data_IF_702989443202
#
_entry.id   IF_702989443202
#
_cell.length_a   1.000
_cell.length_b   1.000
_cell.length_c   1.000
_cell.angle_alpha   90.00
_cell.angle_beta   90.00
_cell.angle_gamma   90.00
#
_symmetry.space_group_name_H-M   'P 1'
#
loop_
_entity.id
_entity.type
_entity.pdbx_description
1 polymer ?
#
# COMPACT_ATOMS: atom_id res chain seq x y z
N UNK A 1 3.43 -10.87 15.43
CA UNK A 1 3.93 -10.11 14.79
C UNK A 1 3.26 -10.22 13.60
N UNK A 2 2.55 -9.10 12.62
CA UNK A 2 2.15 -9.55 11.42
C UNK A 2 3.42 -9.17 10.80
N UNK A 3 3.61 -9.75 9.96
CA UNK A 3 4.67 -9.25 8.77
C UNK A 3 4.29 -8.38 7.71
N UNK A 4 4.88 -7.42 7.70
CA UNK A 4 4.52 -6.56 6.48
C UNK A 4 5.12 -5.97 5.73
N UNK A 5 5.14 -6.38 4.24
CA UNK A 5 5.81 -6.31 2.95
C UNK A 5 5.28 -4.82 3.06
N UNK A 6 6.34 -4.56 2.85
CA UNK A 6 6.42 -2.71 2.28
C UNK A 6 7.13 -2.77 0.85
N UNK A 7 6.44 -2.12 0.04
CA UNK A 7 6.46 -1.81 -1.09
C UNK A 7 6.64 -0.64 -2.12
N UNK A 8 7.68 0.16 -2.50
CA UNK A 8 7.33 1.38 -3.09
C UNK A 8 6.44 0.95 -4.55
N UNK A 9 5.67 2.30 -4.72
CA UNK A 9 4.85 1.97 -6.29
C UNK A 9 4.28 3.57 -6.91
N UNK A 10 5.12 3.87 -8.10
CA UNK A 10 4.55 5.33 -8.43
C UNK A 10 4.71 6.70 -7.42
N UNK A 11 5.53 6.26 -6.40
CA UNK A 11 5.67 7.46 -5.50
C UNK A 11 4.80 7.35 -4.28
N UNK A 12 3.91 6.27 -4.31
CA UNK A 12 3.48 5.72 -3.23
C UNK A 12 4.14 4.37 -2.09
N UNK A 13 3.70 4.62 -1.22
CA UNK A 13 4.13 2.71 -0.47
C UNK A 13 3.11 2.48 -0.12
N UNK A 14 2.50 0.94 -0.29
CA UNK A 14 2.09 -0.05 -0.23
C UNK A 14 2.63 -1.33 0.70
N UNK A 15 1.73 -0.65 2.37
CA UNK A 15 2.29 -1.92 3.22
C UNK A 15 1.37 -3.10 2.98
N UNK A 16 1.51 -4.45 2.96
CA UNK A 16 0.75 -5.49 2.60
C UNK A 16 1.23 -6.34 3.64
N UNK A 17 -0.26 -6.73 4.18
CA UNK A 17 -0.28 -7.90 5.23
C UNK A 17 -1.82 -8.56 5.17
N UNK A 18 -1.99 -9.83 5.93
CA UNK A 18 -3.32 -10.62 5.98
C UNK A 18 -3.62 -11.00 7.06
N UNK A 19 -4.72 -10.82 7.03
CA UNK A 19 -5.51 -11.27 8.15
C UNK A 19 -6.17 -12.60 8.51
N UNK A 20 -5.92 -13.24 9.18
CA UNK A 20 -6.46 -15.11 9.68
C UNK A 20 -7.72 -14.60 10.28
N UNK A 21 -8.83 -15.24 9.00
CA UNK A 21 -10.18 -14.83 9.86
C UNK A 21 -10.68 -16.43 10.45
N UNK A 22 -11.05 -16.12 11.35
CA UNK A 22 -11.83 -17.21 12.21
C UNK A 22 -12.28 -18.61 11.27
N UNK A 23 -12.66 -18.41 10.18
CA UNK A 23 -12.78 -19.64 8.89
C UNK A 23 -11.50 -20.43 8.72
N UNK A 24 -10.51 -19.52 9.02
CA UNK A 24 -9.02 -20.61 8.48
C UNK A 24 -8.51 -19.50 7.38
N UNK A 25 -9.23 -18.80 6.69
CA UNK A 25 -8.87 -18.37 4.92
C UNK A 25 -8.13 -17.00 5.53
N UNK A 26 -7.06 -16.51 4.82
CA UNK A 26 -6.47 -15.35 4.62
C UNK A 26 -6.89 -14.23 3.93
N UNK A 27 -7.27 -12.98 4.67
CA UNK A 27 -7.47 -12.08 3.62
C UNK A 27 -6.63 -11.11 3.48
N UNK A 28 -5.99 -10.62 2.77
CA UNK A 28 -5.06 -9.88 2.08
C UNK A 28 -5.57 -7.95 2.79
N UNK A 29 -4.70 -7.19 3.19
CA UNK A 29 -4.65 -6.18 3.35
C UNK A 29 -3.77 -4.96 2.55
N UNK A 30 -4.00 -4.24 1.74
CA UNK A 30 -3.43 -3.57 1.54
C UNK A 30 -3.19 -2.10 1.83
N UNK A 31 -1.87 -1.24 2.53
CA UNK A 31 -2.61 0.14 2.79
C UNK A 31 -1.72 1.23 2.42
N UNK A 32 -2.20 2.14 1.45
CA UNK A 32 -1.33 2.78 0.47
C UNK A 32 -1.09 4.25 1.26
N UNK A 33 -0.18 4.74 1.25
CA UNK A 33 0.69 5.51 1.91
C UNK A 33 1.55 6.64 1.46
N UNK A 34 1.61 7.78 1.50
CA UNK A 34 2.55 8.76 0.87
C UNK A 34 3.67 8.55 1.46
N UNK A 35 3.95 8.62 2.89
CA UNK A 35 4.89 7.92 3.07
C UNK A 35 5.40 6.54 3.96
N UNK A 36 6.92 6.27 3.67
CA UNK A 36 6.99 4.99 4.25
C UNK A 36 6.61 4.57 5.43
N UNK A 37 5.43 3.89 5.75
CA UNK A 37 5.42 3.39 7.06
C UNK A 37 6.58 2.48 7.94
N UNK A 38 7.13 3.11 9.07
CA UNK A 38 7.99 2.52 9.84
C UNK A 38 7.77 1.03 9.95
N UNK A 39 6.39 0.98 10.35
CA UNK A 39 6.31 -0.30 10.88
C UNK A 39 4.05 0.04 10.61
N UNK A 40 3.45 -0.79 10.55
CA UNK A 40 2.05 -1.28 10.43
C UNK A 40 1.41 -0.25 11.40
N UNK A 41 1.61 0.04 12.76
CA UNK A 41 1.40 0.71 13.52
C UNK A 41 1.18 2.01 13.19
N UNK A 42 2.01 2.34 13.20
CA UNK A 42 2.49 3.80 12.02
C UNK A 42 2.11 4.16 10.25
N UNK A 43 1.54 3.24 9.98
CA UNK A 43 1.02 3.90 8.72
C UNK A 43 -0.27 4.42 9.02
N UNK A 44 0.34 5.60 8.34
CA UNK A 44 -0.90 6.70 7.94
C UNK A 44 -1.62 6.80 6.80
N UNK A 45 -2.46 5.65 6.36
CA UNK A 45 -2.68 5.01 4.99
C UNK A 45 -3.24 6.31 4.45
N UNK A 46 -3.24 6.82 3.38
CA UNK A 46 -4.24 7.61 2.59
C UNK A 46 -5.58 6.76 2.39
N UNK A 47 -5.27 5.33 1.62
CA UNK A 47 -6.78 4.58 1.09
C UNK A 47 -6.10 3.30 2.21
N UNK A 48 -7.04 2.31 2.28
CA UNK A 48 -6.93 0.70 2.60
C UNK A 48 -7.67 -0.03 1.63
N UNK A 49 -6.94 -0.63 0.87
CA UNK A 49 -7.64 -1.71 -0.23
C UNK A 49 -7.34 -3.41 0.34
N UNK A 50 -8.75 -3.66 0.62
CA UNK A 50 -8.46 -5.36 1.17
C UNK A 50 -8.97 -6.61 -0.30
N UNK A 51 -8.06 -7.63 -0.20
CA UNK A 51 -8.30 -8.58 -1.23
C UNK A 51 -9.86 -8.99 -1.89
N UNK A 52 -10.23 -9.04 -2.99
CA UNK A 52 -11.71 -9.36 -3.41
C UNK A 52 -11.95 -10.69 -2.60
N UNK A 53 -10.95 -11.73 -2.43
CA UNK A 53 -11.30 -12.60 -1.55
C UNK A 53 -10.50 -13.44 -0.70
N UNK A 54 -11.02 -14.46 -0.09
CA UNK A 54 -10.14 -14.72 0.76
C UNK A 54 -9.05 -15.94 0.09
N UNK A 55 -8.23 -16.37 0.50
CA UNK A 55 -7.03 -17.42 -0.07
C UNK A 55 -6.88 -18.23 1.37
N UNK A 56 -6.32 -19.59 1.03
CA UNK A 56 -5.37 -20.34 1.87
C UNK A 56 -4.00 -20.43 2.50
N UNK A 57 -3.75 -19.59 1.54
CA UNK A 57 -2.31 -19.39 1.93
C UNK A 57 -2.28 -17.54 2.10
N UNK A 58 -1.49 -16.95 3.48
CA UNK A 58 -1.06 -15.71 3.77
C UNK A 58 -0.83 -14.95 2.32
N UNK A 59 0.91 -15.71 2.20
CA UNK A 59 1.75 -14.71 0.93
C UNK A 59 0.45 -14.24 -0.17
N UNK A 60 -0.22 -15.57 -0.72
CA UNK A 60 -0.99 -15.34 -1.94
C UNK A 60 -2.50 -14.05 -1.51
N UNK A 61 -2.47 -13.68 -0.03
CA UNK A 61 -3.94 -12.61 -0.05
C UNK A 61 -2.76 -11.57 0.19
N UNK A 62 -1.81 -11.45 0.49
CA UNK A 62 -0.77 -10.33 0.68
C UNK A 62 -0.51 -9.87 -0.80
N UNK A 63 -0.14 -10.71 -1.89
CA UNK A 63 -0.18 -10.48 -3.05
C UNK A 63 -1.39 -9.87 -3.92
N UNK A 64 -2.30 -10.65 -3.79
CA UNK A 64 -3.60 -10.13 -4.50
C UNK A 64 -3.76 -8.57 -3.81
N UNK A 65 -4.13 -8.09 -2.24
CA UNK A 65 -4.17 -7.39 -1.83
C UNK A 65 -2.96 -6.37 -2.65
N UNK A 66 -1.77 -6.51 -2.40
CA UNK A 66 -0.61 -5.22 -3.13
C UNK A 66 -0.96 -5.47 -4.59
N UNK A 67 -2.03 -6.03 -5.46
CA UNK A 67 -2.17 -6.10 -7.18
C UNK A 67 -3.49 -5.08 -7.27
N UNK A 68 -4.15 -5.17 -6.17
CA UNK A 68 -5.10 -4.66 -5.82
C UNK A 68 -4.95 -2.48 -5.75
N UNK A 69 -4.04 -2.66 -4.30
CA UNK A 69 -3.43 -1.12 -4.11
C UNK A 69 -2.83 -0.85 -5.58
N UNK A 70 -2.12 -1.63 -6.27
CA UNK A 70 -1.50 -0.63 -7.18
C UNK A 70 -2.71 -0.67 -8.61
N UNK A 71 -3.44 -1.29 -8.84
CA UNK A 71 -4.93 -1.05 -9.22
C UNK A 71 -5.44 0.11 -9.16
N UNK A 72 -5.57 0.59 -8.02
CA UNK A 72 -6.25 1.78 -6.87
C UNK A 72 -5.02 2.90 -7.33
N UNK A 73 -3.98 2.51 -6.83
CA UNK A 73 -2.63 3.97 -7.78
C UNK A 73 -2.74 4.06 -9.24
N UNK A 74 -3.44 3.23 -9.86
CA UNK A 74 -3.01 3.18 -11.18
C UNK A 74 -4.21 4.31 -11.75
N UNK A 75 -5.31 4.38 -10.96
CA UNK A 75 -6.52 5.22 -11.23
C UNK A 75 -6.06 6.56 -10.05
N UNK A 76 -5.38 6.15 -9.28
CA UNK A 76 -5.44 7.60 -8.69
C UNK A 76 -4.30 8.03 -10.26
N UNK A 77 -4.09 10.17 -10.03
CA UNK A 77 -3.15 10.49 -10.80
C UNK A 77 -1.86 10.19 -10.22
N UNK A 78 -0.61 10.12 -10.97
CA UNK A 78 0.86 10.28 -10.47
C UNK A 78 1.16 11.51 -9.64
N UNK A 79 1.33 10.76 -8.20
CA UNK A 79 1.71 11.20 -6.95
C UNK A 79 3.56 11.65 -7.22
N UNK A 80 4.07 11.83 -8.13
CA UNK A 80 5.12 12.39 -7.93
C UNK A 80 4.64 13.89 -7.82
N UNK A 81 4.62 14.09 -6.73
CA UNK A 81 5.12 15.49 -6.08
C UNK A 81 6.23 15.13 -6.38
N UNK A 82 7.41 16.06 -7.23
CA UNK A 82 8.42 15.90 -7.04
C UNK A 82 9.26 16.68 -5.77
N UNK A 83 9.76 15.14 -4.97
CA UNK A 83 9.53 15.34 -3.85
C UNK A 83 11.00 16.64 -3.61
N UNK A 84 11.44 17.33 -4.95
CA UNK A 84 12.69 18.36 -4.96
C UNK A 84 12.30 19.28 -5.98
N UNK A 85 11.41 19.99 -6.59
CA UNK A 85 12.03 21.03 -7.48
C UNK A 85 12.72 22.09 -6.96
N UNK A 86 13.59 22.31 -6.10
CA UNK A 86 14.90 23.60 -5.51
C UNK A 86 14.16 24.24 -6.67
N UNK A 87 13.98 24.99 -7.36
CA UNK A 87 13.89 25.47 -8.19
C UNK A 87 12.74 26.40 -8.68
N UNK A 88 11.96 26.88 -7.54
CA UNK A 88 10.92 27.97 -8.01
C UNK A 88 11.91 29.05 -7.63
N UNK A 89 12.62 29.47 -9.02
CA UNK A 89 13.58 30.95 -9.08
C UNK A 89 12.24 31.63 -9.74
N UNK A 90 11.44 32.43 -8.98
CA UNK A 90 10.45 33.07 -9.52
C UNK A 90 11.51 34.32 -10.63
N UNK A 91 11.13 33.92 -11.75
CA UNK A 91 11.49 34.93 -12.49
C UNK A 91 10.77 36.21 -12.74
N UNK A 92 10.90 37.54 -11.93
CA UNK A 92 10.87 38.50 -12.28
C UNK A 92 11.45 39.63 -12.83
#
# INVERSE_FOLDING_TARGET
>A
MATYDIQAYKGYFIAGHAYLQPTGVWQGCAEICIERPENGAHAKPLERVMSTLFYDQEQRAVQAAQHQARGVIDGLGLNWAPFTAPGGLPSR
#
